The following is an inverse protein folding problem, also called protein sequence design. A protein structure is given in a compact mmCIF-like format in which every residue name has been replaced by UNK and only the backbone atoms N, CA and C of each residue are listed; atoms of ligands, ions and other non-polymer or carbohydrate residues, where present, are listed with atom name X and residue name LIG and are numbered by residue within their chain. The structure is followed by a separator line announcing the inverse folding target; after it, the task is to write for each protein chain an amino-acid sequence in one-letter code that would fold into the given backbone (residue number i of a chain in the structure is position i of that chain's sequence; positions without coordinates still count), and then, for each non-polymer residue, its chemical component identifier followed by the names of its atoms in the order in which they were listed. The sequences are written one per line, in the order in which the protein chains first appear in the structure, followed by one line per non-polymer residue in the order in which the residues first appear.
data_IF_578285824789
#
_entry.id   IF_578285824789
#
_cell.length_a   1.000
_cell.length_b   1.000
_cell.length_c   1.000
_cell.angle_alpha   90.00
_cell.angle_beta   90.00
_cell.angle_gamma   90.00
#
_symmetry.space_group_name_H-M   'P 1'
#
loop_
_entity.id
_entity.type
_entity.pdbx_description
1 polymer ?
#
# COMPACT_ATOMS: atom_id res chain seq x y z
N UNK A 1 0.90 -17.49 4.58
CA UNK A 1 1.75 -16.89 4.44
C UNK A 1 2.90 -15.90 5.56
N UNK A 2 3.96 -16.33 6.41
CA UNK A 2 4.47 -16.21 7.71
C UNK A 2 4.80 -14.21 7.06
N UNK A 3 4.11 -13.38 7.88
CA UNK A 3 4.31 -11.64 7.55
C UNK A 3 3.76 -11.31 6.35
N UNK A 4 2.86 -12.40 5.58
CA UNK A 4 2.40 -11.88 3.73
C UNK A 4 3.81 -12.44 2.85
N UNK A 5 4.58 -12.83 3.20
CA UNK A 5 5.53 -13.14 2.39
C UNK A 5 6.18 -14.56 2.50
N UNK A 6 7.10 -15.11 3.77
CA UNK A 6 7.17 -16.07 3.93
C UNK A 6 6.32 -17.33 3.85
N UNK A 7 7.46 -18.11 2.95
CA UNK A 7 6.29 -19.86 2.60
C UNK A 7 6.40 -20.70 3.99
N UNK A 8 5.07 -21.29 4.63
CA UNK A 8 5.18 -21.54 6.10
C UNK A 8 6.24 -23.14 6.27
N UNK A 9 5.90 -24.00 4.37
CA UNK A 9 6.49 -25.06 4.22
C UNK A 9 7.92 -25.10 3.96
N UNK A 10 8.21 -24.18 3.35
CA UNK A 10 9.76 -24.17 2.85
C UNK A 10 10.42 -22.62 2.84
N UNK A 11 11.10 -22.21 4.07
CA UNK A 11 11.22 -20.39 4.64
C UNK A 11 12.27 -20.09 3.43
N UNK A 12 12.80 -20.97 2.63
CA UNK A 12 13.52 -20.76 1.30
C UNK A 12 12.65 -20.03 0.34
N UNK A 13 11.28 -20.34 0.14
CA UNK A 13 10.53 -19.67 -0.94
C UNK A 13 10.10 -18.29 -0.31
N UNK A 14 10.08 -17.11 -1.20
CA UNK A 14 9.38 -15.54 -0.51
C UNK A 14 8.21 -15.32 -1.99
N UNK A 15 7.53 -14.93 -1.43
CA UNK A 15 6.13 -14.06 -2.43
C UNK A 15 5.82 -12.86 -2.19
N UNK A 16 6.04 -11.86 -2.92
CA UNK A 16 5.97 -10.34 -3.16
C UNK A 16 4.67 -10.01 -4.02
N UNK A 17 3.66 -9.24 -2.95
CA UNK A 17 2.72 -8.52 -3.61
C UNK A 17 1.70 -9.65 -4.17
N UNK A 18 1.46 -11.06 -3.37
CA UNK A 18 0.40 -11.85 -3.46
C UNK A 18 -0.94 -11.39 -2.70
N UNK A 19 -1.11 -10.41 -2.25
CA UNK A 19 -2.42 -10.22 -1.42
C UNK A 19 -3.02 -9.09 -2.66
N UNK A 20 -4.51 -8.98 -1.84
CA UNK A 20 -5.30 -7.91 -2.97
C UNK A 20 -4.57 -6.76 -2.79
N UNK A 21 -4.95 -5.64 -3.48
CA UNK A 21 -4.85 -4.34 -3.36
C UNK A 21 -4.93 -3.21 -3.05
N UNK A 22 -4.88 -2.49 -2.32
CA UNK A 22 -5.19 -1.51 -1.83
C UNK A 22 -3.03 -0.18 -1.91
N UNK A 23 -2.60 -0.59 -0.90
CA UNK A 23 -1.07 -0.44 -0.96
C UNK A 23 -0.75 -0.90 -2.21
N UNK A 24 0.08 -0.20 -3.11
CA UNK A 24 1.45 -1.37 -3.80
C UNK A 24 2.69 -1.21 -4.13
N UNK A 25 3.36 -0.24 -3.91
CA UNK A 25 4.48 -0.42 -4.25
C UNK A 25 5.32 0.13 -3.15
N UNK A 26 4.35 0.83 -1.87
CA UNK A 26 5.57 0.84 -0.75
C UNK A 26 5.17 -0.29 -0.23
N UNK A 27 4.12 -1.20 -0.27
CA UNK A 27 3.81 -2.26 0.36
C UNK A 27 4.68 -3.69 -0.23
N UNK A 28 5.04 -3.67 -1.68
CA UNK A 28 6.00 -4.14 -1.98
C UNK A 28 7.56 -3.96 -1.74
N UNK A 29 7.54 -2.60 -1.28
CA UNK A 29 8.77 -2.14 -0.79
C UNK A 29 9.32 -2.83 0.53
N UNK A 30 8.56 -2.86 2.05
CA UNK A 30 8.33 -3.36 2.89
C UNK A 30 8.41 -4.96 2.86
N UNK A 31 7.57 -5.38 2.43
CA UNK A 31 7.77 -6.90 1.78
C UNK A 31 9.09 -7.34 1.44
N UNK A 32 9.66 -6.84 0.46
CA UNK A 32 11.03 -6.57 -0.45
C UNK A 32 11.95 -6.41 1.08
N UNK A 33 11.89 -5.43 1.37
CA UNK A 33 12.66 -5.31 2.68
C UNK A 33 12.74 -6.12 3.94
N UNK A 34 11.44 -6.89 4.38
CA UNK A 34 12.01 -8.25 5.05
C UNK A 34 12.24 -9.27 4.68
N UNK A 35 12.01 -9.66 3.32
CA UNK A 35 12.32 -10.48 2.46
C UNK A 35 14.32 -10.34 2.60
N UNK A 36 14.65 -9.62 2.15
CA UNK A 36 16.23 -9.11 2.43
C UNK A 36 16.65 -9.50 3.78
N UNK A 37 16.33 -8.83 4.15
CA UNK A 37 16.85 -9.39 5.80
C UNK A 37 16.16 -10.23 6.40
N UNK A 38 15.24 -11.17 6.14
CA UNK A 38 15.36 -12.57 6.01
C UNK A 38 16.70 -13.51 5.31
N UNK A 39 16.99 -13.34 4.30
CA UNK A 39 17.85 -13.81 2.96
C UNK A 39 19.17 -13.61 4.16
N UNK A 40 19.88 -12.27 4.59
CA UNK A 40 20.88 -11.96 5.16
C UNK A 40 20.62 -12.46 6.46
N UNK A 41 19.70 -12.87 6.97
CA UNK A 41 19.94 -13.72 8.16
C UNK A 41 20.18 -12.90 9.60
N UNK A 42 19.56 -11.23 9.18
CA UNK A 42 19.51 -10.74 10.60
C UNK A 42 17.79 -10.57 11.47
N UNK A 43 17.12 -10.97 10.56
CA UNK A 43 15.84 -11.30 11.00
C UNK A 43 15.74 -12.77 10.70
N UNK A 44 15.87 -13.45 11.76
CA UNK A 44 14.89 -14.90 12.20
C UNK A 44 14.02 -15.39 12.33
N UNK A 45 13.69 -16.55 11.22
CA UNK A 45 12.57 -17.02 11.30
C UNK A 45 12.03 -18.28 12.60
N UNK A 46 10.93 -18.23 13.09
CA UNK A 46 10.54 -18.09 14.40
C UNK A 46 10.27 -19.87 13.93
N UNK A 47 9.73 -20.53 15.43
CA UNK A 47 9.39 -21.96 15.43
C UNK A 47 7.95 -21.80 14.46
N UNK A 48 7.51 -22.97 14.06
CA UNK A 48 6.62 -23.60 13.17
C UNK A 48 5.09 -23.05 14.28
N UNK A 49 4.99 -23.00 15.16
CA UNK A 49 3.76 -22.71 16.22
C UNK A 49 3.81 -21.12 15.87
N UNK A 50 4.96 -20.47 16.10
CA UNK A 50 4.83 -18.79 16.28
C UNK A 50 4.29 -18.28 15.26
N UNK A 51 5.05 -19.06 13.54
CA UNK A 51 4.48 -18.86 12.60
C UNK A 51 3.09 -18.87 12.24
N UNK A 52 2.67 -19.89 12.38
CA UNK A 52 1.19 -20.09 12.41
C UNK A 52 0.52 -19.40 13.21
N UNK A 53 0.56 -19.12 14.55
CA UNK A 53 -0.34 -18.03 15.60
C UNK A 53 0.31 -16.46 14.14
N UNK A 54 0.51 -15.93 13.87
CA UNK A 54 1.39 -14.89 13.19
C UNK A 54 0.17 -15.14 12.16
N UNK A 55 0.26 -16.30 11.15
CA UNK A 55 -0.74 -16.03 10.14
C UNK A 55 -2.20 -16.41 10.24
N UNK A 56 -2.37 -17.14 11.45
CA UNK A 56 -3.92 -17.40 12.38
C UNK A 56 -4.76 -15.70 12.49
N UNK A 57 -3.48 -15.04 13.43
CA UNK A 57 -4.00 -13.95 13.83
C UNK A 57 -4.36 -12.78 12.50
N UNK A 58 -3.67 -12.85 11.75
CA UNK A 58 -4.00 -11.96 10.33
C UNK A 58 -5.37 -12.45 9.72
N UNK A 59 -5.12 -13.27 9.50
CA UNK A 59 -6.30 -14.04 8.61
C UNK A 59 -7.73 -14.30 9.30
N UNK A 60 -8.05 -14.20 10.84
CA UNK A 60 -9.05 -14.12 11.76
C UNK A 60 -9.17 -12.56 11.86
N UNK A 61 -8.45 -11.50 11.60
CA UNK A 61 -8.53 -10.07 11.36
C UNK A 61 -9.06 -9.84 10.04
N UNK A 62 -8.39 -10.41 9.01
CA UNK A 62 -9.20 -10.50 7.60
C UNK A 62 -10.80 -10.55 7.04
N UNK A 63 -10.91 -11.97 7.98
CA UNK A 63 -12.32 -12.85 7.63
C UNK A 63 -13.31 -11.56 8.88
N UNK A 64 -12.90 -10.55 9.19
CA UNK A 64 -14.12 -10.19 9.81
C UNK A 64 -14.12 -8.53 9.43
N UNK A 65 -13.50 -8.42 8.47
CA UNK A 65 -13.57 -7.14 7.37
C UNK A 65 -14.85 -6.82 6.70
N UNK A 66 -15.51 -6.13 6.91
CA UNK A 66 -16.93 -5.64 6.42
C UNK A 66 -16.78 -4.91 5.08
N UNK A 67 -16.43 -3.53 4.94
CA UNK A 67 -16.13 -2.54 4.43
C UNK A 67 -14.76 -1.97 4.32
N UNK A 68 -14.82 -1.14 2.84
CA UNK A 68 -13.69 -1.09 2.03
C UNK A 68 -12.56 0.12 3.15
N UNK A 69 -13.10 0.73 4.01
CA UNK A 69 -12.57 1.99 5.23
C UNK A 69 -11.47 0.93 6.55
N UNK A 70 -12.13 -0.62 6.64
CA UNK A 70 -12.01 -1.25 7.31
C UNK A 70 -10.25 -2.59 6.53
N UNK A 71 -10.84 -2.53 5.39
CA UNK A 71 -9.60 -3.45 4.39
C UNK A 71 -8.66 -2.33 4.02
N UNK A 72 -8.35 -1.00 4.05
CA UNK A 72 -7.70 0.09 4.22
C UNK A 72 -7.74 0.41 5.11
N UNK A 73 -7.71 0.29 6.37
CA UNK A 73 -6.50 -0.01 7.70
C UNK A 73 -6.09 -1.32 8.17
N UNK A 74 -6.79 -2.35 7.54
CA UNK A 74 -5.85 -3.80 7.27
C UNK A 74 -5.14 -3.57 6.99
N UNK A 75 -4.45 -3.51 5.67
CA UNK A 75 -3.81 -3.32 5.18
C UNK A 75 -2.39 -2.42 5.09
N UNK A 76 -3.05 -1.36 5.88
CA UNK A 76 -2.10 -0.10 6.30
C UNK A 76 -1.33 -1.02 7.40
N UNK A 77 -1.88 -1.23 8.88
CA UNK A 77 -1.41 -1.84 9.67
C UNK A 77 -0.44 -3.31 9.00
N UNK A 78 -0.76 -3.98 8.12
CA UNK A 78 0.19 -5.33 7.63
C UNK A 78 1.56 -4.08 7.08
N UNK A 79 1.51 -3.31 6.62
CA UNK A 79 2.47 -2.48 5.55
C UNK A 79 3.79 -1.56 6.75
N UNK A 80 2.65 -1.33 7.55
CA UNK A 80 3.11 -0.95 9.26
C UNK A 80 4.01 -1.83 9.84
N UNK A 81 3.34 -2.77 10.39
CA UNK A 81 4.47 -4.25 10.73
C UNK A 81 5.17 -4.24 9.79
N UNK A 82 5.35 -4.53 8.64
CA UNK A 82 6.08 -4.96 8.12
C UNK A 82 7.69 -3.99 7.75
N UNK A 83 7.23 -2.18 7.59
CA UNK A 83 8.17 -1.57 8.16
C UNK A 83 8.96 -1.33 9.12
N UNK A 84 8.30 -1.62 10.14
CA UNK A 84 8.67 -1.02 11.72
C UNK A 84 9.96 -2.19 11.78
N UNK A 85 9.63 -3.78 10.93
CA UNK A 85 10.86 -4.79 11.02
C UNK A 85 11.54 -4.63 10.20
N UNK A 86 12.48 -3.18 9.84
CA UNK A 86 13.03 -3.02 8.75
C UNK A 86 13.50 -1.97 8.97
N UNK A 87 14.72 -1.37 8.09
CA UNK A 87 15.40 0.43 7.59
C UNK A 87 14.81 0.73 6.69
N UNK A 88 13.43 0.70 6.05
CA UNK A 88 13.27 1.18 5.21
C UNK A 88 12.95 2.84 5.64
N UNK A 89 12.97 3.84 4.59
CA UNK A 89 12.73 5.12 4.80
C UNK A 89 11.53 5.29 5.65
N UNK A 90 11.09 6.23 6.42
CA UNK A 90 9.87 6.61 7.17
C UNK A 90 9.13 7.41 5.82
N UNK A 91 7.95 7.34 5.98
CA UNK A 91 6.75 7.15 5.23
C UNK A 91 5.61 7.44 6.59
N UNK A 92 4.52 8.63 5.56
CA UNK A 92 3.33 8.97 6.67
C UNK A 92 2.57 7.94 6.49
N UNK A 93 2.29 6.69 6.91
CA UNK A 93 1.20 5.74 6.80
C UNK A 93 0.01 6.08 7.18
N UNK A 94 -0.35 7.06 8.22
CA UNK A 94 -1.76 7.25 8.57
C UNK A 94 -1.91 8.89 7.33
N UNK A 95 -1.42 9.46 6.94
CA UNK A 95 -1.47 10.24 5.79
C UNK A 95 -1.74 9.74 4.56
N UNK A 96 -1.39 8.46 4.12
CA UNK A 96 -1.67 7.09 3.49
C UNK A 96 -3.32 6.82 3.71
N UNK A 97 -3.40 6.19 4.91
CA UNK A 97 -4.95 5.93 5.40
C UNK A 97 -5.80 6.68 5.02
N UNK A 98 -5.72 8.12 5.43
CA UNK A 98 -6.45 8.91 5.44
C UNK A 98 -7.08 9.58 3.44
N UNK A 99 -5.92 9.65 3.01
CA UNK A 99 -6.09 9.72 1.34
C UNK A 99 -6.71 8.56 1.30
N UNK A 100 -6.50 7.11 0.82
CA UNK A 100 -7.39 6.45 0.78
C UNK A 100 -8.60 6.52 0.61
N UNK A 101 -9.16 6.66 2.17
CA UNK A 101 -10.33 6.86 2.43
C UNK A 101 -11.07 7.89 2.07
N UNK A 102 -10.36 8.82 1.98
CA UNK A 102 -10.89 10.31 1.07
C UNK A 102 -11.14 10.22 -0.42
N UNK A 103 -10.45 9.39 -0.96
CA UNK A 103 -10.51 8.67 -2.47
C UNK A 103 -11.60 7.85 -2.78
N UNK A 104 -12.05 6.95 -1.50
CA UNK A 104 -13.16 6.27 -1.38
C UNK A 104 -14.53 7.36 -1.37
N UNK A 105 -14.65 8.06 -1.06
CA UNK A 105 -15.16 8.86 -0.22
C UNK A 105 -15.44 9.83 -1.76
N UNK A 106 -14.67 10.40 -2.49
CA UNK A 106 -14.81 11.20 -3.93
C UNK A 106 -15.32 9.82 -4.89
N UNK A 107 -14.97 8.80 -4.67
CA UNK A 107 -15.57 7.79 -5.99
C UNK A 107 -17.27 7.45 -5.93
N UNK A 108 -17.95 7.70 -4.18
CA UNK A 108 -19.23 7.95 -4.42
C UNK A 108 -19.92 9.42 -4.44
N UNK A 109 -18.69 10.30 -3.84
CA UNK A 109 -19.64 11.73 -4.43
C UNK A 109 -19.75 11.57 -5.76
N UNK A 110 -18.51 10.98 -6.78
CA UNK A 110 -18.74 11.62 -8.31
C UNK A 110 -17.85 10.29 -9.09
N UNK A 111 -18.52 9.36 -8.81
CA UNK A 111 -17.57 8.64 -10.38
C UNK A 111 -16.92 8.81 -11.36
N UNK A 112 -17.00 9.94 -11.94
CA UNK A 112 -16.28 10.38 -13.20
C UNK A 112 -15.98 11.57 -12.93
N UNK A 113 -15.61 12.22 -11.92
CA UNK A 113 -14.95 13.07 -11.23
C UNK A 113 -13.84 13.19 -10.45
N UNK A 114 -14.26 11.63 -9.77
CA UNK A 114 -12.84 11.67 -8.84
C UNK A 114 -11.10 11.97 -8.52
N UNK A 115 -10.69 12.08 -9.83
CA UNK A 115 -9.84 12.25 -10.79
C UNK A 115 -8.80 13.14 -10.50
N UNK A 116 -9.89 14.44 -10.85
CA UNK A 116 -10.00 15.78 -10.53
C UNK A 116 -9.14 16.46 -9.43
N UNK A 117 -9.21 15.74 -8.23
CA UNK A 117 -8.94 15.90 -6.78
C UNK A 117 -7.42 15.83 -6.69
N UNK A 118 -7.04 16.43 -5.40
CA UNK A 118 -5.82 16.48 -5.19
C UNK A 118 -5.75 15.82 -3.82
N UNK A 119 -4.23 15.40 -3.51
CA UNK A 119 -3.85 14.89 -2.16
C UNK A 119 -2.42 15.52 -1.78
N UNK A 120 -1.98 15.62 -0.65
CA UNK A 120 -0.39 15.95 -0.71
C UNK A 120 0.34 14.49 -0.20
N UNK A 121 1.49 14.51 -0.58
CA UNK A 121 2.50 13.70 -0.77
C UNK A 121 2.61 12.78 1.03
N UNK A 122 2.88 11.72 1.26
CA UNK A 122 3.09 11.27 2.57
C UNK A 122 4.80 10.90 2.81
N UNK A 123 5.63 11.36 1.57
CA UNK A 123 6.77 11.61 1.77
C UNK A 123 7.45 12.93 1.82
N UNK A 124 6.87 13.59 1.27
CA UNK A 124 7.18 15.23 1.01
C UNK A 124 6.26 16.18 1.88
N UNK A 125 5.24 15.86 1.96
CA UNK A 125 4.34 16.76 2.59
C UNK A 125 3.20 17.66 1.67
N UNK A 126 4.43 18.15 0.12
CA UNK A 126 3.86 19.01 -1.05
C UNK A 126 2.19 18.77 -0.94
N UNK A 127 1.28 19.63 -1.62
CA UNK A 127 -0.11 18.66 -2.01
C UNK A 127 0.17 18.83 -3.91
N UNK A 128 -0.29 17.80 -4.55
CA UNK A 128 -0.64 17.74 -5.98
C UNK A 128 -1.07 19.25 -6.22
N UNK A 129 -0.63 19.87 -7.35
CA UNK A 129 -1.49 20.50 -8.19
C UNK A 129 -2.45 19.99 -9.14
N UNK A 130 -3.66 20.51 -9.46
CA UNK A 130 -4.93 20.47 -10.18
C UNK A 130 -4.36 20.33 -11.21
N UNK A 131 -4.60 18.90 -12.08
CA UNK A 131 -3.95 18.90 -13.32
C UNK A 131 -5.11 20.11 -14.41
N UNK A 132 -4.04 20.45 -15.48
CA UNK A 132 -4.50 21.55 -16.75
C UNK A 132 -5.91 21.41 -17.60
N UNK A 133 -6.26 19.98 -17.02
CA UNK A 133 -7.63 19.30 -18.15
C UNK A 133 -8.52 18.39 -17.23
N UNK A 134 -9.13 18.73 -16.82
CA UNK A 134 -10.51 17.64 -16.31
C UNK A 134 -10.45 16.07 -17.08
N UNK A 135 -10.55 15.43 -16.16
CA UNK A 135 -9.95 13.59 -16.74
C UNK A 135 -11.16 12.99 -17.85
N UNK A 136 -12.43 13.63 -17.59
CA UNK A 136 -13.75 13.30 -18.96
C UNK A 136 -13.21 14.03 -20.22
N UNK A 137 -12.24 15.30 -20.10
CA UNK A 137 -12.29 16.14 -21.29
C UNK A 137 -10.14 15.63 -21.67
N UNK A 138 -9.72 14.90 -21.12
CA UNK A 138 -7.99 14.55 -20.95
C UNK A 138 -8.24 12.94 -22.23
N UNK A 139 -8.18 13.11 -23.51
CA UNK A 139 -8.32 12.32 -24.22
C UNK A 139 -7.21 11.56 -24.91
N UNK A 140 -6.03 12.50 -24.70
CA UNK A 140 -4.82 12.66 -24.78
C UNK A 140 -3.94 11.47 -23.50
N UNK A 141 -3.59 10.27 -23.34
CA UNK A 141 -2.89 9.55 -22.31
C UNK A 141 -1.62 9.50 -22.38
N UNK A 142 -0.84 10.66 -23.45
CA UNK A 142 0.35 10.63 -23.37
C UNK A 142 0.81 10.89 -22.70
N UNK A 143 2.42 10.49 -22.07
CA UNK A 143 3.03 11.59 -21.11
C UNK A 143 3.75 13.03 -21.20
N UNK A 144 3.87 13.32 -22.66
CA UNK A 144 3.89 14.75 -23.58
C UNK A 144 2.92 15.39 -22.79
N UNK A 145 1.60 15.24 -23.14
CA UNK A 145 0.55 15.84 -22.98
C UNK A 145 0.06 16.27 -21.15
N UNK A 146 0.30 15.15 -20.36
CA UNK A 146 0.15 15.21 -18.93
C UNK A 146 1.01 16.16 -18.12
N UNK A 147 2.89 16.43 -19.04
CA UNK A 147 3.57 17.03 -18.17
C UNK A 147 3.54 18.01 -18.72
N UNK A 148 2.78 18.77 -19.91
CA UNK A 148 2.96 20.29 -20.59
C UNK A 148 2.27 21.12 -20.06
N UNK A 149 3.04 21.91 -19.02
CA UNK A 149 3.12 22.73 -18.16
C UNK A 149 2.74 24.27 -18.84
N UNK A 150 2.58 24.75 -20.65
CA UNK A 150 1.85 25.09 -21.10
C UNK A 150 0.92 25.88 -20.85
N UNK A 151 0.62 27.22 -19.83
CA UNK A 151 -0.29 27.58 -19.34
C UNK A 151 -1.35 27.96 -20.24
N UNK A 152 -2.21 27.56 -20.78
CA UNK A 152 -3.45 28.41 -21.38
C UNK A 152 -4.26 29.29 -20.95
#
# INVERSE_FOLDING_TARGET
LYKGVVWQNNHKLLYLGMQDQFHTFNMFDCQAWFARDVVMGKIKIPNNSEIEKDINKWVSMEEKLENPDQMIDFQTEYTKELHDLSDYPKIDFELIRKNFKEWEHHKVENIMTYRNKSFSSPVTGSVAPIHHTAWEAAMDDSSKTFLDQSKN
#
